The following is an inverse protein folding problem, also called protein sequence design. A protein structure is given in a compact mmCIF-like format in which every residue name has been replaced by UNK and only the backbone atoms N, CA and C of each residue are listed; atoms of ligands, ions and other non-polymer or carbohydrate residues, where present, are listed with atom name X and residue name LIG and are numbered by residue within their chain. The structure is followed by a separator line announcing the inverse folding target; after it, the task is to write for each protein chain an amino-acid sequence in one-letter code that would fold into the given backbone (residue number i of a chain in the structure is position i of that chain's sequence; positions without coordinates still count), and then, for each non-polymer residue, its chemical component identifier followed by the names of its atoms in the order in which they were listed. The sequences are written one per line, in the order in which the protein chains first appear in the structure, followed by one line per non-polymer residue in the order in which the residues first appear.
data_IF_383038621651
#
_entry.id   IF_383038621651
#
_cell.length_a   1.000
_cell.length_b   1.000
_cell.length_c   1.000
_cell.angle_alpha   90.00
_cell.angle_beta   90.00
_cell.angle_gamma   90.00
#
_symmetry.space_group_name_H-M   'P 1'
#
loop_
_entity.id
_entity.type
_entity.pdbx_description
1 polymer ?
#
# COMPACT_ATOMS: atom_id res chain seq x y z
N UNK A 1 13.93 7.17 2.07
CA UNK A 1 12.61 7.42 3.58
C UNK A 1 11.62 8.09 3.33
N UNK A 2 10.44 7.38 4.53
CA UNK A 2 9.51 8.09 3.94
C UNK A 2 9.26 9.50 4.54
N UNK A 3 8.72 10.82 4.08
CA UNK A 3 8.31 11.83 4.00
C UNK A 3 8.03 12.14 5.05
N UNK A 4 8.96 12.87 6.07
CA UNK A 4 7.97 13.00 7.78
C UNK A 4 7.12 14.39 7.92
N UNK A 5 7.11 15.09 6.66
CA UNK A 5 5.88 15.91 7.08
C UNK A 5 5.28 16.24 5.73
N UNK A 6 4.30 16.50 5.37
CA UNK A 6 3.31 16.66 4.17
C UNK A 6 2.59 17.94 3.87
N UNK A 7 2.39 18.75 5.01
CA UNK A 7 1.31 20.04 4.97
C UNK A 7 2.10 21.01 4.89
N UNK A 8 1.97 21.85 3.97
CA UNK A 8 3.02 22.90 4.21
C UNK A 8 2.07 24.28 3.67
N UNK A 9 1.62 24.95 5.05
CA UNK A 9 0.55 25.70 4.89
C UNK A 9 -0.81 25.50 4.43
N UNK A 10 -1.09 25.95 3.44
CA UNK A 10 -2.51 25.40 2.99
C UNK A 10 -2.60 24.37 1.73
N UNK A 11 -0.99 23.59 1.27
CA UNK A 11 -0.49 22.74 0.28
C UNK A 11 0.02 21.27 1.59
N UNK A 12 -0.58 20.74 0.81
CA UNK A 12 -0.26 19.31 1.31
C UNK A 12 -0.28 18.02 0.33
N UNK A 13 0.64 16.98 0.69
CA UNK A 13 1.66 16.39 -0.22
C UNK A 13 0.89 14.85 -0.30
N UNK A 14 0.06 14.60 -1.35
CA UNK A 14 -0.54 13.20 -1.53
C UNK A 14 -0.08 11.78 -2.47
N UNK A 15 -0.28 10.76 -2.67
CA UNK A 15 0.19 9.52 -3.11
C UNK A 15 1.91 9.74 -3.07
N UNK A 16 2.32 9.12 -4.56
CA UNK A 16 4.23 9.58 -4.22
C UNK A 16 4.30 10.54 -4.34
N UNK A 17 3.98 11.87 -4.11
CA UNK A 17 4.50 13.33 -3.42
C UNK A 17 4.89 12.45 -2.12
N UNK A 18 3.80 12.34 -0.96
CA UNK A 18 3.81 12.03 -0.10
C UNK A 18 4.53 10.74 0.68
N UNK A 19 4.67 9.85 0.03
CA UNK A 19 5.26 8.50 -0.01
C UNK A 19 5.38 7.25 -1.08
N UNK A 20 6.40 7.88 -1.78
CA UNK A 20 7.49 7.26 -2.78
C UNK A 20 7.31 5.62 -2.65
N UNK A 21 6.72 5.05 -3.73
CA UNK A 21 7.23 3.48 -3.47
C UNK A 21 7.34 3.20 -5.04
N UNK A 22 8.03 2.09 -5.51
CA UNK A 22 8.35 1.20 -6.23
C UNK A 22 7.06 1.21 -7.18
N UNK A 23 6.98 1.13 -8.19
CA UNK A 23 5.42 0.62 -8.93
C UNK A 23 5.48 -0.27 -9.36
N UNK A 24 5.08 -1.10 -8.09
CA UNK A 24 5.10 -2.79 -7.90
C UNK A 24 3.87 -3.13 -7.07
N UNK A 25 2.84 -3.90 -7.73
CA UNK A 25 1.67 -4.12 -7.33
C UNK A 25 0.84 -3.15 -6.84
N UNK A 26 0.33 -2.46 -7.73
CA UNK A 26 -0.68 -1.11 -7.43
C UNK A 26 -1.06 -0.15 -5.74
N UNK A 27 0.41 -0.61 -4.92
CA UNK A 27 0.56 -0.08 -3.80
C UNK A 27 0.26 1.20 -3.77
N UNK A 28 0.99 2.20 -4.52
CA UNK A 28 0.94 3.71 -4.40
C UNK A 28 -0.20 3.88 -5.17
N UNK A 29 -0.80 3.51 -6.54
CA UNK A 29 -2.19 3.99 -6.56
C UNK A 29 -3.25 3.42 -5.90
N UNK A 30 -3.16 2.34 -4.64
CA UNK A 30 -4.48 1.86 -3.39
C UNK A 30 -4.09 2.96 -2.76
N UNK A 31 -3.02 3.12 -2.37
CA UNK A 31 -2.59 4.62 -1.01
C UNK A 31 -2.91 6.17 -1.42
N UNK A 32 -2.85 5.87 -2.79
CA UNK A 32 -3.32 7.66 -2.98
C UNK A 32 -4.74 7.92 -3.62
N UNK A 33 -5.57 6.58 -3.54
CA UNK A 33 -6.94 6.34 -3.76
C UNK A 33 -7.01 6.48 -1.51
N UNK A 34 -6.87 5.88 -0.83
CA UNK A 34 -7.07 6.22 0.46
C UNK A 34 -7.30 7.90 0.63
N UNK A 35 -5.84 8.37 0.41
CA UNK A 35 -5.87 9.44 0.78
C UNK A 35 -5.92 10.77 0.32
N UNK A 36 -6.92 10.73 -0.84
CA UNK A 36 -7.86 11.47 -1.56
C UNK A 36 -9.43 11.38 -1.06
N UNK A 37 -9.71 10.13 -0.59
CA UNK A 37 -10.66 9.92 0.78
C UNK A 37 -10.61 10.55 1.74
N UNK A 38 -9.25 10.56 2.47
CA UNK A 38 -8.99 10.83 3.82
C UNK A 38 -8.99 12.25 3.57
N UNK A 39 -8.43 12.93 3.01
CA UNK A 39 -8.37 14.49 2.70
C UNK A 39 -9.73 14.96 2.25
N UNK A 40 -10.22 14.30 1.70
CA UNK A 40 -11.72 15.09 0.99
C UNK A 40 -12.84 14.70 2.67
N UNK A 41 -12.59 13.25 3.41
CA UNK A 41 -13.14 13.54 4.67
C UNK A 41 -13.07 14.83 5.48
N UNK A 42 -11.43 14.76 5.80
CA UNK A 42 -11.21 16.13 6.77
C UNK A 42 -11.57 17.19 5.87
N UNK A 43 -11.57 17.71 5.31
CA UNK A 43 -11.92 18.69 4.33
C UNK A 43 -13.91 18.96 4.48
N UNK A 44 -14.45 17.79 4.06
CA UNK A 44 -15.95 18.05 4.31
C UNK A 44 -16.82 18.05 5.53
N UNK A 45 -15.49 18.05 6.76
CA UNK A 45 -15.93 18.00 8.38
C UNK A 45 -16.55 20.09 8.39
N UNK A 46 -15.54 20.28 7.46
CA UNK A 46 -15.38 21.84 7.33
C UNK A 46 -14.62 22.73 8.27
N UNK A 47 -14.83 24.22 8.30
CA UNK A 47 -14.24 24.59 9.31
C UNK A 47 -12.29 25.25 8.70
N UNK A 48 -11.67 25.00 9.94
CA UNK A 48 -10.40 25.39 9.30
C UNK A 48 -9.30 25.00 8.33
N UNK A 49 -9.57 25.05 7.35
CA UNK A 49 -8.71 24.45 5.85
C UNK A 49 -7.31 23.34 6.66
N UNK A 50 -6.40 24.51 7.12
CA UNK A 50 -5.20 24.27 7.55
C UNK A 50 -5.39 22.94 8.80
N UNK A 51 -6.44 22.94 9.62
CA UNK A 51 -6.65 21.80 10.40
C UNK A 51 -6.76 20.71 10.13
N UNK A 52 -7.66 20.82 8.98
CA UNK A 52 -8.15 19.73 7.92
C UNK A 52 -6.91 18.84 7.45
N UNK A 53 -6.38 19.79 7.08
CA UNK A 53 -4.58 19.43 6.35
C UNK A 53 -4.12 18.26 7.10
N UNK A 54 -3.50 19.19 8.12
CA UNK A 54 -2.85 18.09 9.30
C UNK A 54 -3.46 17.10 10.06
N UNK A 55 -4.91 17.11 10.22
CA UNK A 55 -5.59 15.57 10.32
C UNK A 55 -5.26 15.02 9.59
N UNK A 56 -5.74 14.89 8.13
CA UNK A 56 -5.04 14.64 6.94
C UNK A 56 -3.62 13.51 7.20
N UNK A 57 -2.78 14.65 7.32
CA UNK A 57 -1.45 13.83 7.29
C UNK A 57 -1.45 13.18 8.35
N UNK A 58 -1.64 13.36 9.78
CA UNK A 58 -1.54 12.53 10.49
C UNK A 58 -2.37 11.20 10.80
N UNK A 59 -3.22 11.05 9.81
CA UNK A 59 -3.94 9.71 9.99
C UNK A 59 -3.11 9.00 9.01
N UNK A 60 -2.38 9.64 7.64
CA UNK A 60 -1.83 8.61 6.40
C UNK A 60 -0.68 8.94 6.67
N UNK A 61 0.27 9.48 6.85
CA UNK A 61 1.60 9.80 7.22
C UNK A 61 2.33 8.19 8.42
N UNK A 62 1.65 7.95 9.22
CA UNK A 62 2.42 6.81 9.61
C UNK A 62 2.16 4.81 8.75
N UNK A 63 0.81 5.05 8.71
CA UNK A 63 -0.02 3.76 7.64
C UNK A 63 0.96 3.91 6.30
N UNK A 64 1.10 4.65 6.05
CA UNK A 64 2.17 4.92 4.77
C UNK A 64 3.60 4.59 4.39
N UNK A 65 4.13 5.14 5.32
CA UNK A 65 5.48 4.72 6.12
C UNK A 65 5.77 3.13 6.28
N UNK A 66 4.48 2.80 6.85
CA UNK A 66 4.97 1.27 7.01
C UNK A 66 5.11 0.64 5.64
N UNK A 67 4.17 0.68 4.71
CA UNK A 67 3.80 0.04 3.57
C UNK A 67 5.26 0.14 2.52
N UNK A 68 5.76 1.98 3.00
CA UNK A 68 7.10 2.35 2.20
C UNK A 68 8.32 1.57 2.77
N UNK A 69 7.86 0.71 3.79
CA UNK A 69 9.27 0.20 4.24
C UNK A 69 9.21 -1.47 4.40
N UNK A 70 7.99 -1.80 4.48
CA UNK A 70 7.30 -3.51 4.32
C UNK A 70 8.13 -3.49 2.57
N UNK A 71 7.63 -2.91 1.31
CA UNK A 71 8.06 -2.56 0.49
C UNK A 71 9.47 -2.56 -0.04
N UNK A 72 9.84 -2.08 0.65
CA UNK A 72 11.80 -2.21 0.81
C UNK A 72 12.79 -3.43 0.93
N UNK A 73 11.77 -3.75 2.10
CA UNK A 73 12.24 -5.41 2.82
C UNK A 73 11.67 -6.49 2.44
N UNK A 74 10.86 -6.70 2.02
CA UNK A 74 9.75 -7.62 1.21
C UNK A 74 10.10 -7.02 -0.19
N UNK A 75 10.78 -6.74 -1.69
CA UNK A 75 10.13 -6.41 -2.62
C UNK A 75 9.43 -7.70 -3.49
N UNK A 76 8.88 -7.05 -4.61
CA UNK A 76 7.54 -8.75 -4.88
C UNK A 76 8.63 -9.79 -5.67
N UNK A 77 9.94 -9.38 -6.39
CA UNK A 77 10.88 -9.91 -6.06
C UNK A 77 11.24 -11.08 -5.40
N UNK A 78 10.62 -10.87 -4.24
CA UNK A 78 10.75 -12.33 -3.34
C UNK A 78 10.43 -13.40 -3.85
N UNK A 79 8.81 -13.64 -4.50
CA UNK A 79 8.25 -14.35 -5.25
C UNK A 79 9.17 -14.94 -6.77
N UNK A 80 9.36 -13.53 -7.41
CA UNK A 80 10.44 -14.13 -8.40
C UNK A 80 11.44 -14.81 -8.31
N UNK A 81 12.29 -13.97 -7.69
CA UNK A 81 13.51 -14.57 -6.89
C UNK A 81 13.47 -16.32 -6.63
N UNK A 82 12.89 -16.19 -5.49
CA UNK A 82 12.09 -17.82 -5.34
C UNK A 82 11.92 -18.87 -6.45
N UNK A 83 11.37 -18.41 -6.98
CA UNK A 83 10.84 -19.61 -8.27
C UNK A 83 12.36 -19.40 -9.22
N UNK A 84 13.30 -18.27 -9.78
CA UNK A 84 14.28 -18.49 -10.36
C UNK A 84 15.27 -19.61 -9.16
N UNK A 85 15.13 -19.24 -7.75
CA UNK A 85 16.30 -20.37 -6.63
C UNK A 85 15.61 -21.36 -7.26
N UNK A 86 14.33 -21.60 -7.19
CA UNK A 86 14.40 -23.49 -7.01
C UNK A 86 14.26 -23.96 -8.56
N UNK A 87 13.91 -23.41 -9.92
CA UNK A 87 14.55 -23.16 -11.54
C UNK A 87 15.19 -23.25 -11.57
N UNK A 88 16.62 -22.83 -11.14
CA UNK A 88 17.84 -22.45 -11.53
C UNK A 88 18.24 -21.62 -12.33
N UNK A 89 17.36 -20.66 -13.19
CA UNK A 89 17.64 -19.99 -14.15
C UNK A 89 17.35 -20.95 -15.39
N UNK A 90 16.71 -21.91 -15.50
CA UNK A 90 16.78 -22.88 -16.53
C UNK A 90 14.80 -22.20 -16.90
N UNK A 91 14.98 -23.02 -18.68
CA UNK A 91 13.55 -22.60 -19.10
C UNK A 91 13.07 -23.83 -18.16
N UNK A 92 11.77 -23.60 -17.89
CA UNK A 92 10.99 -24.67 -17.50
C UNK A 92 9.41 -24.56 -18.03
N UNK A 93 8.89 -25.76 -18.42
CA UNK A 93 7.19 -26.22 -18.96
C UNK A 93 6.51 -26.69 -17.98
N UNK A 94 6.54 -26.76 -16.96
CA UNK A 94 5.84 -26.99 -15.55
C UNK A 94 6.27 -26.48 -14.19
N UNK A 95 5.84 -25.66 -13.23
CA UNK A 95 6.16 -25.14 -12.53
C UNK A 95 6.24 -26.08 -11.11
N UNK A 96 5.37 -27.18 -10.86
CA UNK A 96 4.67 -27.72 -10.25
C UNK A 96 5.46 -29.05 -9.85
N UNK A 97 6.79 -28.86 -10.91
CA UNK A 97 7.77 -29.99 -10.32
C UNK A 97 8.84 -29.24 -9.32
N UNK A 98 8.70 -28.28 -9.59
CA UNK A 98 9.56 -27.60 -8.50
C UNK A 98 9.09 -26.58 -6.92
N UNK A 99 7.67 -26.45 -6.96
CA UNK A 99 7.18 -25.84 -6.29
C UNK A 99 5.61 -26.54 -6.15
N UNK A 100 5.20 -27.01 -4.80
CA UNK A 100 3.16 -27.50 -5.42
C UNK A 100 2.65 -26.14 -5.38
N UNK A 101 1.39 -26.56 -5.71
CA UNK A 101 0.09 -25.23 -5.99
C UNK A 101 0.16 -24.70 -4.09
N UNK A 102 0.26 -25.32 -3.69
CA UNK A 102 -0.38 -25.18 -1.79
C UNK A 102 1.40 -24.57 -1.48
N UNK A 103 2.39 -24.84 -1.96
CA UNK A 103 3.75 -23.69 -1.37
C UNK A 103 3.17 -22.47 -2.00
N UNK A 104 3.40 -22.64 -3.23
CA UNK A 104 2.92 -21.37 -4.21
C UNK A 104 1.98 -20.53 -3.78
N UNK A 105 0.57 -21.02 -3.39
CA UNK A 105 -0.33 -20.24 -2.53
C UNK A 105 0.16 -19.33 -1.36
N UNK A 106 0.97 -20.69 0.00
CA UNK A 106 1.13 -19.89 0.61
C UNK A 106 2.73 -18.59 0.49
N UNK A 107 3.23 -19.06 -0.52
CA UNK A 107 4.39 -17.94 -0.66
C UNK A 107 3.69 -16.41 -1.58
N UNK A 108 2.58 -16.82 -1.96
CA UNK A 108 1.41 -15.64 -2.21
C UNK A 108 0.95 -15.01 -1.02
N UNK A 109 0.18 -15.77 -0.22
CA UNK A 109 -0.49 -15.50 1.26
C UNK A 109 0.43 -14.60 2.03
N UNK A 110 1.55 -15.52 2.20
CA UNK A 110 2.43 -14.65 2.86
C UNK A 110 2.72 -13.04 2.21
N UNK A 111 3.09 -12.66 0.94
CA UNK A 111 3.33 -11.85 0.37
C UNK A 111 2.08 -11.10 0.39
N UNK A 112 1.05 -11.38 0.32
CA UNK A 112 -0.42 -10.29 0.88
C UNK A 112 -0.16 -9.76 2.47
N UNK A 113 -0.26 -10.95 3.03
CA UNK A 113 0.18 -10.25 4.37
C UNK A 113 1.23 -8.97 4.99
N UNK A 114 2.27 -9.18 3.93
CA UNK A 114 3.58 -8.86 4.22
C UNK A 114 3.14 -7.22 3.57
N UNK A 115 2.69 -7.10 2.41
CA UNK A 115 2.58 -6.09 1.60
C UNK A 115 0.96 -5.60 1.74
N UNK A 116 0.55 -5.64 2.17
CA UNK A 116 -0.93 -5.40 3.22
C UNK A 116 -1.68 -4.86 2.08
N UNK A 117 -2.45 -5.84 1.00
CA UNK A 117 -3.11 -5.85 0.57
C UNK A 117 -4.62 -5.89 0.92
N UNK A 118 -4.95 -4.38 0.75
CA UNK A 118 -5.95 -3.61 1.61
C UNK A 118 -6.93 -4.04 1.19
N UNK A 119 -7.64 -5.60 1.56
CA UNK A 119 -8.98 -6.26 0.66
C UNK A 119 -9.67 -6.07 2.03
N UNK A 120 -8.94 -6.22 3.35
CA UNK A 120 -10.00 -5.99 4.84
C UNK A 120 -10.46 -4.80 5.56
N UNK A 121 -9.59 -3.84 4.71
CA UNK A 121 -10.54 -2.18 5.26
C UNK A 121 -11.82 -1.46 4.83
N UNK A 122 -11.81 -2.13 3.38
CA UNK A 122 -12.76 -1.64 2.51
C UNK A 122 -14.18 -2.18 2.82
N UNK A 123 -14.36 -3.40 3.51
CA UNK A 123 -15.60 -4.14 4.05
C UNK A 123 -16.14 -3.65 4.99
N UNK A 124 -16.01 -3.10 6.08
CA UNK A 124 -16.18 -2.69 7.45
C UNK A 124 -16.39 -1.69 7.62
N UNK A 125 -17.00 -0.49 6.51
CA UNK A 125 -17.07 0.86 6.78
C UNK A 125 -18.75 0.93 5.72
N UNK A 126 -19.98 0.54 6.20
CA UNK A 126 -21.36 1.17 5.89
C UNK A 126 -21.45 2.53 5.93
N UNK A 127 -21.15 3.18 4.59
CA UNK A 127 -21.39 5.08 4.70
C UNK A 127 -22.55 5.36 5.52
N UNK A 128 -22.84 6.47 6.23
CA UNK A 128 -23.84 6.59 7.05
C UNK A 128 -24.80 7.17 5.77
N UNK A 129 -26.04 6.80 6.26
CA UNK A 129 -27.83 7.32 5.43
C UNK A 129 -27.13 8.39 5.57
N UNK A 130 -27.69 9.12 4.01
CA UNK A 130 -28.05 10.74 3.73
C UNK A 130 -29.42 11.09 4.01
N UNK A 131 -29.58 11.45 5.02
CA UNK A 131 -31.08 11.98 5.07
C UNK A 131 -31.21 13.90 4.40
#
# INVERSE_FOLDING_TARGET
DPVDRWTFGRVTLLGDAAHPMYPRGSNGAAQAILDARALADRLAEGGDPLAALRAYEASRSGPTAQVVRANREHPPDYIIGRVEELVGDQPFDDLDRYITQAELQRLSDDYKRITGFALEDVAQRRPPGRH
#
